data_IF_179908617485
#
_entry.id   IF_179908617485
#
_cell.length_a   1.000
_cell.length_b   1.000
_cell.length_c   1.000
_cell.angle_alpha   90.00
_cell.angle_beta   90.00
_cell.angle_gamma   90.00
#
_symmetry.space_group_name_H-M   'P 1'
#
loop_
_entity.id
_entity.type
_entity.pdbx_description
1 polymer ?
#
# COMPACT_ATOMS: atom_id res chain seq x y z
N UNK A 1 -5.69 52.94 24.91
CA UNK A 1 -5.21 51.53 25.90
C UNK A 1 -5.29 50.55 24.62
N UNK A 2 -3.35 50.31 24.87
CA UNK A 2 -2.75 49.39 24.28
C UNK A 2 -3.02 48.59 23.19
N UNK A 3 -2.84 48.45 21.73
CA UNK A 3 -2.60 47.98 20.73
C UNK A 3 -1.56 46.86 21.45
N UNK A 4 -1.66 45.67 21.80
CA UNK A 4 -0.27 44.70 21.76
C UNK A 4 0.16 44.33 20.46
N UNK A 5 0.78 44.55 20.41
CA UNK A 5 1.60 44.19 18.84
C UNK A 5 1.86 42.27 19.07
N UNK A 6 1.33 42.03 17.85
CA UNK A 6 1.59 41.02 17.16
C UNK A 6 2.79 40.20 17.03
N UNK A 7 3.53 39.88 17.94
CA UNK A 7 4.96 39.36 17.50
C UNK A 7 4.92 37.61 16.73
N UNK A 8 4.97 38.17 15.55
CA UNK A 8 5.90 36.93 15.26
C UNK A 8 6.84 36.62 15.33
N UNK A 9 7.29 35.27 16.03
CA UNK A 9 8.38 33.99 15.67
C UNK A 9 8.51 32.95 15.06
N UNK A 10 9.21 33.26 14.31
CA UNK A 10 9.76 32.13 13.39
C UNK A 10 8.82 31.64 12.00
N UNK A 11 7.60 32.72 11.91
CA UNK A 11 7.32 32.70 10.45
C UNK A 11 5.46 32.28 10.69
N UNK A 12 5.38 31.77 11.80
CA UNK A 12 3.96 31.57 12.47
C UNK A 12 3.02 32.26 13.42
N UNK A 13 2.07 32.84 13.58
CA UNK A 13 1.03 33.46 14.55
C UNK A 13 1.19 32.90 15.92
N UNK A 14 1.80 33.20 16.41
CA UNK A 14 1.56 32.78 18.52
C UNK A 14 0.19 33.28 19.10
N UNK A 15 -1.01 32.65 19.25
CA UNK A 15 -1.85 33.55 20.17
C UNK A 15 -1.46 34.24 21.64
N UNK A 16 -1.83 35.54 21.62
CA UNK A 16 -1.27 35.39 23.02
C UNK A 16 -2.80 35.86 23.85
N UNK A 17 -3.84 35.27 23.88
CA UNK A 17 -4.89 35.12 25.07
C UNK A 17 -5.54 33.60 24.65
N UNK A 18 -6.28 33.25 25.04
CA UNK A 18 -7.66 31.82 25.01
C UNK A 18 -8.11 32.18 23.96
N UNK A 19 -8.83 32.94 23.70
CA UNK A 19 -9.74 33.53 23.03
C UNK A 19 -9.29 33.38 21.70
N UNK A 20 -7.96 34.08 21.33
CA UNK A 20 -7.36 33.89 20.07
C UNK A 20 -6.64 32.39 20.00
N UNK A 21 -6.50 32.10 21.14
CA UNK A 21 -6.00 30.17 20.56
C UNK A 21 -7.07 29.43 20.16
N UNK A 22 -8.53 29.80 20.64
CA UNK A 22 -9.85 29.34 20.38
C UNK A 22 -10.02 29.57 19.32
N UNK A 23 -9.43 30.76 18.62
CA UNK A 23 -10.62 31.26 17.48
C UNK A 23 -9.49 30.40 16.00
N UNK A 24 -8.02 30.35 16.74
CA UNK A 24 -7.00 29.69 15.55
C UNK A 24 -7.54 28.39 15.73
N UNK A 25 -8.34 27.21 16.85
CA UNK A 25 -8.64 25.98 16.54
C UNK A 25 -9.70 25.91 16.01
N UNK A 26 -10.86 26.90 15.72
CA UNK A 26 -12.21 26.94 14.79
C UNK A 26 -11.25 26.96 13.66
N UNK A 27 -10.86 27.70 13.34
CA UNK A 27 -9.86 28.14 11.51
C UNK A 27 -9.33 26.90 11.44
N UNK A 28 -8.19 26.08 12.09
CA UNK A 28 -7.57 24.80 11.95
C UNK A 28 -9.03 23.51 11.71
N UNK A 29 -9.89 23.81 12.37
CA UNK A 29 -11.02 23.05 12.26
C UNK A 29 -11.55 22.92 10.44
N UNK A 30 -12.13 24.59 10.05
CA UNK A 30 -12.67 24.84 8.90
C UNK A 30 -11.53 24.26 7.92
N UNK A 31 -10.27 24.54 8.07
CA UNK A 31 -9.33 24.34 7.11
C UNK A 31 -9.24 22.47 6.80
N UNK A 32 -9.49 21.83 8.10
CA UNK A 32 -8.67 20.58 8.03
C UNK A 32 -9.96 20.21 7.14
N UNK A 33 -11.76 20.38 7.79
CA UNK A 33 -13.06 19.91 6.71
C UNK A 33 -12.61 20.49 5.21
N UNK A 34 -12.27 21.77 4.91
CA UNK A 34 -11.88 22.03 3.54
C UNK A 34 -10.63 20.86 2.73
N UNK A 35 -9.80 20.84 3.40
CA UNK A 35 -8.59 19.56 3.12
C UNK A 35 -9.16 18.16 2.70
N UNK A 36 -10.27 18.16 3.88
CA UNK A 36 -10.69 16.66 3.70
C UNK A 36 -11.68 16.47 2.50
N UNK A 37 -12.67 17.95 2.15
CA UNK A 37 -13.35 17.83 0.78
C UNK A 37 -12.88 17.58 -0.26
N UNK A 38 -11.76 18.94 -0.39
CA UNK A 38 -11.05 18.49 -1.60
C UNK A 38 -10.49 17.28 -1.67
N UNK A 39 -9.93 16.51 -0.97
CA UNK A 39 -9.58 15.14 -1.33
C UNK A 39 -10.87 13.93 -1.49
N UNK A 40 -12.23 14.22 -0.89
CA UNK A 40 -13.31 13.45 -1.59
C UNK A 40 -13.27 13.87 -3.05
N UNK A 41 -13.22 15.21 -3.24
CA UNK A 41 -13.67 15.67 -5.09
C UNK A 41 -12.57 15.34 -5.91
N UNK A 42 -11.24 15.15 -5.03
CA UNK A 42 -10.30 14.58 -6.05
C UNK A 42 -10.38 13.17 -6.44
N UNK A 43 -10.32 12.42 -4.76
CA UNK A 43 -10.64 10.81 -5.44
C UNK A 43 -11.81 10.60 -6.50
N UNK A 44 -12.95 11.50 -6.17
CA UNK A 44 -14.31 11.02 -7.24
C UNK A 44 -13.85 11.38 -8.63
N UNK A 45 -13.28 12.25 -8.67
CA UNK A 45 -12.65 12.25 -10.63
C UNK A 45 -11.68 11.57 -10.54
N UNK A 46 -10.65 11.05 -9.60
CA UNK A 46 -9.68 10.05 -10.09
C UNK A 46 -10.88 8.73 -10.46
N UNK A 47 -11.77 8.15 -9.74
CA UNK A 47 -12.58 7.16 -10.20
C UNK A 47 -13.11 7.10 -11.54
N UNK A 48 -13.69 8.38 -11.66
CA UNK A 48 -14.34 8.26 -13.03
C UNK A 48 -13.41 8.57 -14.22
N UNK A 49 -12.19 8.74 -13.81
CA UNK A 49 -10.71 9.38 -14.89
C UNK A 49 -10.79 7.59 -15.48
N UNK A 50 -10.08 6.52 -14.06
CA UNK A 50 -10.18 5.31 -13.67
C UNK A 50 -11.16 4.72 -14.96
N UNK A 51 -12.00 4.84 -14.44
CA UNK A 51 -13.55 4.26 -15.37
C UNK A 51 -13.20 4.31 -16.56
N UNK A 52 -13.25 5.41 -17.32
CA UNK A 52 -13.15 5.93 -18.65
C UNK A 52 -12.13 5.58 -19.10
N UNK A 53 -10.61 5.00 -18.82
CA UNK A 53 -9.75 4.33 -19.40
C UNK A 53 -9.72 3.03 -19.34
N UNK A 54 -10.67 2.23 -18.39
CA UNK A 54 -10.95 0.92 -18.01
C UNK A 54 -12.10 0.60 -18.96
N UNK A 55 -12.92 1.20 -19.45
CA UNK A 55 -14.01 1.16 -20.06
C UNK A 55 -13.69 1.31 -21.81
N UNK A 56 -12.15 1.96 -21.91
CA UNK A 56 -11.81 2.16 -23.46
C UNK A 56 -11.04 0.75 -23.50
N UNK A 57 -10.19 0.44 -22.60
CA UNK A 57 -9.13 -0.25 -22.64
C UNK A 57 -9.33 -1.75 -23.05
N UNK A 58 -10.62 -1.81 -21.66
CA UNK A 58 -11.26 -3.37 -22.13
C UNK A 58 -11.49 -3.65 -23.64
N UNK A 59 -12.45 -3.29 -24.32
CA UNK A 59 -12.49 -3.63 -26.04
C UNK A 59 -11.19 -3.95 -26.65
N UNK A 60 -10.33 -2.89 -26.68
CA UNK A 60 -8.50 -3.24 -26.81
C UNK A 60 -8.17 -4.67 -26.03
N UNK A 61 -8.24 -5.00 -24.89
CA UNK A 61 -7.45 -5.78 -24.22
C UNK A 61 -7.92 -7.20 -24.77
N UNK A 62 -9.65 -7.04 -25.00
CA UNK A 62 -10.26 -8.32 -25.32
C UNK A 62 -9.94 -8.73 -27.01
N UNK A 63 -9.66 -8.05 -27.63
CA UNK A 63 -9.31 -7.72 -28.86
C UNK A 63 -7.75 -8.59 -28.99
N UNK A 64 -6.78 -8.24 -28.45
CA UNK A 64 -5.25 -8.56 -28.36
C UNK A 64 -5.27 -9.90 -27.62
N UNK A 65 -6.32 -10.39 -26.64
CA UNK A 65 -6.42 -11.56 -25.87
C UNK A 65 -6.79 -12.42 -26.78
N UNK A 66 -8.09 -12.75 -27.49
CA UNK A 66 -8.29 -13.36 -29.00
C UNK A 66 -7.24 -13.32 -30.01
N UNK A 67 -6.71 -12.23 -30.62
CA UNK A 67 -5.77 -12.66 -31.21
C UNK A 67 -4.51 -13.69 -30.88
N UNK A 68 -4.36 -13.20 -29.57
CA UNK A 68 -3.16 -14.42 -29.10
C UNK A 68 -3.72 -15.45 -29.02
N UNK A 69 -4.88 -15.84 -28.87
CA UNK A 69 -5.21 -16.96 -28.50
C UNK A 69 -5.43 -17.75 -29.67
N UNK A 70 -5.97 -17.36 -30.90
CA UNK A 70 -5.64 -17.51 -32.40
C UNK A 70 -4.44 -18.09 -32.39
N UNK A 71 -3.48 -16.73 -32.17
CA UNK A 71 -2.26 -17.25 -32.83
C UNK A 71 -1.34 -18.63 -31.84
N UNK A 72 -1.58 -18.46 -30.42
CA UNK A 72 -1.61 -19.74 -29.72
C UNK A 72 -1.75 -21.26 -30.25
N UNK A 73 -2.85 -21.14 -30.66
CA UNK A 73 -3.87 -22.39 -31.26
C UNK A 73 -3.00 -22.66 -32.50
N UNK A 74 -2.87 -21.68 -33.75
CA UNK A 74 -2.49 -22.39 -34.82
C UNK A 74 -0.86 -22.72 -34.97
N UNK A 75 0.02 -22.11 -33.90
CA UNK A 75 0.98 -21.82 -33.46
C UNK A 75 1.51 -23.79 -32.63
N UNK A 76 0.33 -23.85 -31.49
CA UNK A 76 0.56 -25.26 -31.19
C UNK A 76 0.41 -26.23 -32.12
N UNK A 77 -0.82 -26.28 -33.20
CA UNK A 77 -1.10 -27.54 -34.06
C UNK A 77 0.00 -27.40 -34.78
N UNK A 78 1.02 -26.37 -35.16
CA UNK A 78 2.08 -26.32 -36.36
C UNK A 78 3.48 -26.32 -36.34
N UNK A 79 3.64 -27.06 -34.85
CA UNK A 79 5.01 -26.11 -34.17
C UNK A 79 6.08 -27.01 -34.61
N UNK A 80 5.63 -28.27 -35.30
CA UNK A 80 6.98 -29.59 -35.72
C UNK A 80 7.15 -28.54 -37.14
N UNK A 81 5.62 -28.21 -37.52
CA UNK A 81 6.52 -27.68 -38.69
C UNK A 81 7.19 -26.02 -38.89
N UNK A 82 7.03 -25.20 -38.03
CA UNK A 82 7.62 -24.24 -37.47
C UNK A 82 8.83 -24.24 -36.93
N UNK A 83 9.60 -25.35 -36.13
CA UNK A 83 10.57 -25.78 -36.02
C UNK A 83 11.52 -26.53 -36.11
N UNK A 84 10.94 -27.28 -37.12
CA UNK A 84 11.46 -28.16 -37.68
C UNK A 84 12.10 -29.91 -36.38
N UNK A 85 11.49 -29.17 -35.70
CA UNK A 85 11.85 -29.97 -34.19
C UNK A 85 13.16 -29.32 -33.57
N UNK A 86 13.77 -28.71 -34.08
CA UNK A 86 15.18 -28.16 -34.10
C UNK A 86 15.51 -27.39 -32.93
N UNK A 87 14.02 -26.25 -33.31
CA UNK A 87 14.50 -24.36 -32.46
C UNK A 87 13.47 -24.75 -31.68
N UNK A 88 13.41 -23.60 -30.84
CA UNK A 88 12.06 -23.19 -29.88
C UNK A 88 11.57 -22.26 -30.18
N UNK A 89 11.66 -21.70 -31.56
CA UNK A 89 11.26 -20.18 -31.61
C UNK A 89 10.90 -20.19 -33.46
N UNK A 90 10.38 -19.67 -34.09
CA UNK A 90 9.44 -19.21 -35.56
C UNK A 90 9.46 -18.00 -35.29
N UNK A 91 10.29 -17.10 -36.76
CA UNK A 91 10.51 -15.79 -37.07
C UNK A 91 9.03 -15.69 -38.43
N UNK A 92 8.52 -14.96 -38.54
CA UNK A 92 7.56 -13.99 -38.98
C UNK A 92 8.17 -12.67 -39.53
N UNK A 93 7.51 -12.34 -40.21
CA UNK A 93 7.91 -10.82 -41.29
C UNK A 93 7.42 -9.92 -40.18
N UNK A 94 6.42 -10.03 -39.46
CA UNK A 94 6.08 -8.84 -38.28
C UNK A 94 6.76 -9.56 -36.85
N UNK A 95 7.60 -10.29 -36.76
CA UNK A 95 8.00 -10.53 -35.43
C UNK A 95 7.98 -12.02 -35.23
N UNK A 96 8.41 -12.92 -33.74
CA UNK A 96 8.83 -13.70 -33.54
C UNK A 96 7.67 -14.38 -32.65
N UNK A 97 7.97 -15.54 -32.26
CA UNK A 97 7.41 -16.41 -31.08
C UNK A 97 7.88 -17.63 -31.00
N UNK A 98 8.42 -17.94 -29.81
CA UNK A 98 9.23 -18.19 -29.15
C UNK A 98 8.20 -19.63 -28.01
N UNK A 99 8.75 -20.72 -27.51
CA UNK A 99 8.31 -21.60 -26.72
C UNK A 99 9.13 -21.43 -25.60
N UNK A 100 9.05 -20.62 -24.92
CA UNK A 100 9.74 -20.62 -23.51
C UNK A 100 9.43 -21.48 -22.44
N UNK A 101 10.85 -22.35 -22.08
CA UNK A 101 10.15 -23.28 -20.28
C UNK A 101 10.10 -22.54 -18.92
N UNK A 102 9.21 -21.82 -18.66
CA UNK A 102 8.72 -21.16 -17.28
C UNK A 102 9.44 -21.68 -16.45
N UNK A 103 10.50 -21.14 -15.40
CA UNK A 103 11.01 -21.66 -14.38
C UNK A 103 9.86 -22.25 -13.50
N UNK A 104 10.25 -23.27 -12.42
CA UNK A 104 9.55 -23.76 -12.10
C UNK A 104 9.27 -23.04 -10.59
N UNK A 105 7.95 -22.98 -10.36
CA UNK A 105 6.89 -22.47 -9.21
C UNK A 105 6.32 -23.17 -8.20
N UNK A 106 6.75 -23.38 -6.72
CA UNK A 106 6.48 -23.58 -5.85
C UNK A 106 4.77 -22.78 -5.57
N UNK A 107 3.97 -24.05 -5.29
CA UNK A 107 2.48 -23.54 -5.29
C UNK A 107 2.28 -24.32 -3.93
N UNK A 108 1.97 -23.70 -2.49
CA UNK A 108 1.77 -24.03 -0.85
C UNK A 108 0.15 -23.67 -1.31
N UNK A 109 -0.87 -24.78 -0.27
CA UNK A 109 -2.15 -24.96 -0.78
C UNK A 109 -2.06 -24.23 0.79
N UNK A 110 -1.85 -24.96 1.74
CA UNK A 110 -2.06 -24.30 3.31
C UNK A 110 -0.39 -24.15 3.77
N UNK A 111 -0.20 -23.07 4.34
CA UNK A 111 1.42 -22.77 4.44
C UNK A 111 1.55 -23.68 6.20
N UNK A 112 0.51 -23.66 6.91
CA UNK A 112 0.79 -24.42 8.18
C UNK A 112 1.25 -26.30 8.26
N UNK A 113 0.46 -26.72 6.93
CA UNK A 113 0.37 -27.66 6.94
C UNK A 113 1.93 -28.17 6.00
N UNK A 114 2.30 -27.16 5.71
CA UNK A 114 3.30 -27.00 4.69
C UNK A 114 4.94 -26.94 5.92
N UNK A 115 4.68 -25.87 6.22
CA UNK A 115 5.47 -25.91 7.61
C UNK A 115 5.96 -27.04 8.56
N UNK A 116 4.66 -27.55 8.64
CA UNK A 116 4.59 -28.37 9.78
C UNK A 116 5.31 -30.13 9.25
N UNK A 117 4.73 -30.03 7.92
CA UNK A 117 5.56 -31.01 7.08
C UNK A 117 6.71 -31.13 6.44
N UNK A 118 7.61 -29.66 6.69
CA UNK A 118 8.38 -29.77 6.60
C UNK A 118 9.58 -29.56 7.91
N UNK A 119 9.46 -29.12 9.13
CA UNK A 119 9.58 -29.25 10.20
C UNK A 119 9.85 -30.86 10.62
N UNK A 120 9.11 -31.84 10.36
CA UNK A 120 8.46 -33.35 10.59
C UNK A 120 9.73 -34.37 9.96
N UNK A 121 9.68 -33.61 8.35
CA UNK A 121 11.31 -34.00 7.93
C UNK A 121 12.31 -32.84 8.10
N UNK A 122 12.36 -32.76 8.97
CA UNK A 122 14.24 -31.97 9.16
C UNK A 122 14.27 -31.53 8.38
N UNK A 123 13.55 -30.63 6.95
CA UNK A 123 13.97 -29.31 6.03
C UNK A 123 13.80 -28.37 6.30
N UNK A 124 14.43 -27.72 7.69
CA UNK A 124 14.70 -26.23 7.92
C UNK A 124 15.50 -25.54 6.65
N UNK A 125 16.12 -26.02 5.76
CA UNK A 125 16.89 -25.36 5.06
C UNK A 125 15.47 -24.53 4.14
N UNK A 126 14.49 -24.85 3.56
CA UNK A 126 13.23 -24.54 3.70
C UNK A 126 12.15 -23.39 4.80
N UNK A 127 12.89 -23.41 5.23
CA UNK A 127 11.91 -22.74 6.42
C UNK A 127 12.89 -20.86 6.51
N UNK A 128 12.00 -19.81 6.61
CA UNK A 128 12.54 -19.05 6.48
C UNK A 128 12.13 -18.31 7.97
N UNK A 129 12.91 -18.21 8.84
CA UNK A 129 12.63 -17.55 10.00
C UNK A 129 13.16 -15.88 10.24
N UNK A 130 11.96 -15.31 10.54
CA UNK A 130 12.32 -13.76 10.97
C UNK A 130 11.90 -13.74 12.19
N UNK A 131 13.82 -12.78 13.08
CA UNK A 131 13.81 -12.75 14.07
C UNK A 131 13.11 -11.00 14.13
N UNK A 132 12.29 -10.64 15.40
CA UNK A 132 12.32 -9.31 15.28
C UNK A 132 11.73 -9.12 16.71
N UNK A 133 12.54 -7.93 17.13
CA UNK A 133 12.27 -6.99 18.38
C UNK A 133 11.17 -6.86 18.64
N UNK A 134 10.61 -7.73 20.00
CA UNK A 134 9.46 -7.59 21.07
C UNK A 134 9.33 -6.34 21.31
N UNK A 135 8.90 -5.09 20.98
CA UNK A 135 8.75 -4.19 21.74
C UNK A 135 7.99 -4.46 22.77
N UNK A 136 6.77 -4.80 22.52
CA UNK A 136 5.49 -4.37 23.59
C UNK A 136 6.25 -5.72 24.63
N UNK A 137 6.64 -7.10 24.88
CA UNK A 137 7.32 -7.52 25.90
C UNK A 137 8.56 -6.83 26.72
N UNK A 138 9.20 -5.68 25.57
CA UNK A 138 10.17 -4.92 27.14
C UNK A 138 9.40 -3.79 27.02
N UNK A 139 8.38 -3.33 27.06
CA UNK A 139 7.68 -2.26 27.77
C UNK A 139 6.99 -2.82 28.82
N UNK A 140 6.55 -4.01 28.99
CA UNK A 140 6.17 -5.16 30.11
C UNK A 140 6.95 -5.61 31.11
N UNK A 141 8.42 -5.73 31.13
CA UNK A 141 9.36 -5.78 32.11
C UNK A 141 10.80 -4.83 31.03
N UNK A 142 10.61 -3.27 31.16
CA UNK A 142 11.57 -2.74 31.09
C UNK A 142 13.38 -2.84 31.98
N UNK A 143 12.65 -3.33 32.86
CA UNK A 143 13.99 -3.51 33.45
C UNK A 143 14.89 -5.05 33.21
N UNK A 144 14.52 -6.15 32.69
CA UNK A 144 14.88 -6.49 31.94
C UNK A 144 15.89 -6.75 30.97
N UNK A 145 15.18 -5.32 30.17
CA UNK A 145 16.48 -5.23 29.01
C UNK A 145 17.41 -4.05 29.29
N UNK A 146 17.84 -3.43 30.27
CA UNK A 146 18.21 -2.24 30.79
C UNK A 146 19.65 -1.91 30.15
N UNK A 147 20.48 -3.68 29.83
CA UNK A 147 21.81 -3.94 30.21
C UNK A 147 21.84 -3.96 28.85
N UNK A 148 20.46 -4.55 28.08
CA UNK A 148 21.21 -4.90 26.80
C UNK A 148 21.38 -3.49 25.45
N UNK A 149 22.73 -3.68 25.06
CA UNK A 149 22.97 -2.93 23.75
C UNK A 149 22.23 -2.65 22.52
N UNK A 150 21.84 -1.69 22.06
CA UNK A 150 20.79 -1.22 20.97
C UNK A 150 19.15 -1.54 21.63
N UNK A 151 18.58 -1.10 22.47
CA UNK A 151 17.68 -1.26 23.45
C UNK A 151 17.72 0.37 24.07
N UNK A 152 16.83 1.40 23.98
CA UNK A 152 16.35 2.35 24.60
C UNK A 152 15.16 2.71 24.65
N UNK A 153 14.60 2.42 25.97
CA UNK A 153 13.15 2.42 26.10
C UNK A 153 13.13 4.00 26.73
N UNK A 154 12.50 5.16 25.91
CA UNK A 154 12.29 6.30 26.44
C UNK A 154 10.90 6.83 26.79
N UNK A 155 10.60 7.63 27.65
CA UNK A 155 10.14 8.06 28.46
C UNK A 155 8.80 8.42 27.75
N UNK A 156 7.41 7.98 28.05
CA UNK A 156 6.11 8.32 27.25
C UNK A 156 6.18 9.85 27.74
N UNK A 157 6.74 10.42 26.60
CA UNK A 157 6.65 12.22 26.29
C UNK A 157 4.80 12.21 26.77
N UNK A 158 4.87 13.79 26.49
CA UNK A 158 3.51 14.43 26.77
C UNK A 158 3.27 14.88 24.63
N UNK A 159 2.47 14.53 24.33
CA UNK A 159 2.08 14.31 23.01
C UNK A 159 0.84 15.59 23.10
N UNK A 160 1.25 17.13 22.32
CA UNK A 160 0.46 18.23 21.89
C UNK A 160 -0.46 17.49 21.07
N UNK A 161 -2.21 17.51 21.54
CA UNK A 161 -2.76 17.07 20.49
C UNK A 161 -3.87 18.54 20.21
N UNK A 162 -4.21 18.79 19.15
CA UNK A 162 -5.62 20.02 18.96
C UNK A 162 -6.44 19.54 18.34
N UNK A 163 -7.78 18.95 18.97
CA UNK A 163 -8.72 18.30 18.60
C UNK A 163 -9.90 19.62 18.28
N UNK A 164 -10.17 20.25 16.88
CA UNK A 164 -11.36 21.14 16.66
C UNK A 164 -12.62 20.16 16.98
N UNK A 165 -13.42 21.22 16.97
CA UNK A 165 -14.80 20.66 17.38
C UNK A 165 -15.63 19.84 16.06
N UNK A 166 -16.28 18.82 15.91
CA UNK A 166 -16.52 18.30 14.61
C UNK A 166 -17.94 17.89 15.20
N UNK A 167 -18.94 18.41 14.50
CA UNK A 167 -20.61 18.20 14.76
C UNK A 167 -20.75 16.62 13.70
N UNK A 168 -21.04 15.53 14.80
CA UNK A 168 -21.10 14.61 13.91
C UNK A 168 -22.59 14.20 13.65
N UNK A 169 -23.18 14.46 12.58
CA UNK A 169 -24.53 14.12 11.98
C UNK A 169 -24.75 12.66 12.73
N UNK A 170 -25.86 12.76 13.48
CA UNK A 170 -26.32 11.52 14.08
C UNK A 170 -27.71 11.54 13.37
N UNK A 171 -27.31 10.43 12.39
CA UNK A 171 -28.11 9.80 11.78
C UNK A 171 -28.65 8.43 12.70
N UNK A 172 -29.50 8.94 13.32
CA UNK A 172 -31.07 8.60 14.19
C UNK A 172 -32.28 8.62 12.74
N UNK A 173 -31.66 7.39 11.77
CA UNK A 173 -33.14 7.77 11.12
C UNK A 173 -34.00 6.01 11.52
N UNK A 174 -34.91 6.41 12.26
CA UNK A 174 -36.16 5.60 12.51
C UNK A 174 -37.09 4.87 11.55
#
# INVERSE_FOLDING_TARGET
MSQSTKKLTGGFIVPQSKEECDDMIRQLGELNREAERIKADMNDELALVKERFEKQAAPVKSKAKELLKGIETWCAANRDSLTGGKVKFAKFMNGEIAWRVRPPRVVCRSIDAALAALREHGLEKFIRTKEEINKEAILEDPNAVFSVSGITVKSAGEDFQVKPFETELNGEAA
#
